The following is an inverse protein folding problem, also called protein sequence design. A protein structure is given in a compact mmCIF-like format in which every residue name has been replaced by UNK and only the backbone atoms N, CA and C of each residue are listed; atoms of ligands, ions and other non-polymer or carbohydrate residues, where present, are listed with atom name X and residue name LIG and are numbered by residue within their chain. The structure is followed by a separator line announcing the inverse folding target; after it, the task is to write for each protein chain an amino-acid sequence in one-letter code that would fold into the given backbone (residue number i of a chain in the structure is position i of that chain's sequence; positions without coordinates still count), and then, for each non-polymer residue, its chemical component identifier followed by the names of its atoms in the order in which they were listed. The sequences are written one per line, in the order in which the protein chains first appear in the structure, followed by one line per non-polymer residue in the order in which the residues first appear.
data_IF_562644946747
#
_entry.id   IF_562644946747
#
_cell.length_a   1.000
_cell.length_b   1.000
_cell.length_c   1.000
_cell.angle_alpha   90.00
_cell.angle_beta   90.00
_cell.angle_gamma   90.00
#
_symmetry.space_group_name_H-M   'P 1'
#
loop_
_entity.id
_entity.type
_entity.pdbx_description
1 polymer ?
#
# COMPACT_ATOMS: atom_id res chain seq x y z
N UNK A 1 4.55 -17.47 20.46
CA UNK A 1 4.14 -16.04 20.70
C UNK A 1 2.34 -16.28 20.10
N UNK A 2 1.69 -15.73 20.40
CA UNK A 2 0.10 -15.38 20.40
C UNK A 2 0.27 -13.96 19.84
N UNK A 3 0.38 -13.88 18.12
CA UNK A 3 0.53 -13.10 17.35
C UNK A 3 -1.11 -12.00 16.73
N UNK A 4 -1.85 -12.78 16.89
CA UNK A 4 -3.45 -12.44 16.81
C UNK A 4 -3.55 -11.32 18.09
N UNK A 5 -3.32 -11.91 19.40
CA UNK A 5 -3.99 -11.25 20.48
C UNK A 5 -2.45 -9.67 20.60
N UNK A 6 -1.19 -10.17 20.40
CA UNK A 6 -0.64 -9.12 20.42
C UNK A 6 -0.82 -7.74 19.15
N UNK A 7 -1.46 -8.04 18.23
CA UNK A 7 -2.25 -7.18 17.40
C UNK A 7 -3.31 -6.58 17.64
N UNK A 8 -4.05 -7.22 18.37
CA UNK A 8 -5.90 -6.74 18.93
C UNK A 8 -5.45 -6.05 19.83
N UNK A 9 -4.52 -5.93 20.48
CA UNK A 9 -3.33 -5.31 21.45
C UNK A 9 -3.10 -3.65 20.84
N UNK A 10 -2.38 -4.18 20.02
CA UNK A 10 -1.64 -2.76 19.87
C UNK A 10 -2.03 -2.13 18.47
N UNK A 11 -2.64 -2.71 17.49
CA UNK A 11 -3.59 -1.99 16.60
C UNK A 11 -4.50 -1.13 16.47
N UNK A 12 -5.13 -1.15 18.15
CA UNK A 12 -5.86 0.37 18.15
C UNK A 12 -5.35 1.46 18.18
N UNK A 13 -4.53 1.74 18.57
CA UNK A 13 -3.58 2.74 18.49
C UNK A 13 -2.69 3.42 17.39
N UNK A 14 -2.60 2.56 16.13
CA UNK A 14 -2.59 2.74 15.43
C UNK A 14 -2.33 3.39 13.74
N UNK A 15 -2.36 4.05 12.95
CA UNK A 15 -2.82 4.86 12.35
C UNK A 15 -3.12 4.03 10.82
N UNK A 16 -1.34 3.98 10.69
CA UNK A 16 -1.18 3.76 9.53
C UNK A 16 -0.43 2.00 10.27
N UNK A 17 -0.86 0.79 9.44
CA UNK A 17 -0.60 -0.49 9.75
C UNK A 17 0.29 -0.78 7.85
N UNK A 18 1.14 -1.14 8.54
CA UNK A 18 1.92 -1.63 7.08
C UNK A 18 3.25 -2.93 6.84
N UNK A 19 2.20 -3.82 6.89
CA UNK A 19 3.09 -5.39 7.01
C UNK A 19 3.20 -6.14 5.63
N UNK A 20 3.84 -6.71 5.32
CA UNK A 20 3.80 -7.61 4.24
C UNK A 20 2.84 -8.59 4.40
N UNK A 21 2.42 -9.16 3.10
CA UNK A 21 1.37 -10.29 3.05
C UNK A 21 2.23 -11.80 3.57
N UNK A 22 3.14 -12.07 3.31
CA UNK A 22 3.78 -13.19 4.05
C UNK A 22 3.66 -12.74 5.59
N UNK A 23 3.98 -11.81 6.48
CA UNK A 23 4.26 -11.92 7.50
C UNK A 23 2.73 -11.79 8.19
N UNK A 24 1.58 -10.54 7.68
CA UNK A 24 0.16 -11.05 7.87
C UNK A 24 -0.45 -12.88 7.90
N UNK A 25 0.51 -13.64 6.85
CA UNK A 25 -0.11 -14.94 6.78
C UNK A 25 0.37 -15.99 8.39
N UNK A 26 1.81 -15.83 8.37
CA UNK A 26 3.22 -15.95 9.20
C UNK A 26 1.98 -15.39 10.68
N UNK A 27 1.36 -14.39 10.91
CA UNK A 27 1.18 -13.90 12.31
C UNK A 27 -0.59 -14.24 12.48
N UNK A 28 -1.18 -14.39 11.11
CA UNK A 28 -2.90 -14.30 11.77
C UNK A 28 -3.38 -15.80 11.06
N UNK A 29 -2.80 -16.56 10.14
CA UNK A 29 -3.23 -17.83 10.11
C UNK A 29 -1.98 -18.75 10.68
N UNK A 30 -0.33 -18.42 10.62
CA UNK A 30 0.37 -19.22 11.34
C UNK A 30 1.32 -19.56 10.74
N UNK A 31 2.40 -20.18 11.08
CA UNK A 31 3.94 -20.35 10.64
C UNK A 31 3.77 -21.43 8.90
N UNK A 32 2.99 -22.62 8.76
CA UNK A 32 2.46 -23.64 8.15
C UNK A 32 1.70 -23.00 7.49
N UNK A 33 0.89 -21.87 7.13
CA UNK A 33 0.00 -21.32 6.23
C UNK A 33 0.96 -21.13 5.00
N UNK A 34 0.55 -21.57 3.82
CA UNK A 34 0.65 -21.30 2.58
C UNK A 34 -0.57 -20.40 2.05
N UNK A 35 -0.46 -19.96 2.38
CA UNK A 35 -1.54 -18.91 1.06
C UNK A 35 -1.26 -18.47 0.33
N UNK A 36 -1.99 -18.41 -0.59
CA UNK A 36 -1.77 -18.10 -2.63
C UNK A 36 -1.90 -16.73 -2.07
N UNK A 37 -1.28 -15.71 -2.56
CA UNK A 37 -1.20 -14.22 -2.84
C UNK A 37 -2.70 -13.83 -4.06
N UNK A 38 -3.81 -13.91 -3.39
CA UNK A 38 -4.68 -13.90 -4.54
C UNK A 38 -5.84 -12.79 -3.63
N UNK A 39 -6.27 -11.63 -4.44
CA UNK A 39 -7.30 -10.79 -4.01
C UNK A 39 -8.38 -11.27 -3.09
N UNK A 40 -8.50 -12.26 -3.04
CA UNK A 40 -9.75 -12.54 -1.89
C UNK A 40 -8.98 -12.66 -0.67
N UNK A 41 -7.92 -13.35 -0.68
CA UNK A 41 -7.32 -13.89 0.54
C UNK A 41 -6.63 -12.35 0.77
N UNK A 42 -5.85 -11.37 0.10
CA UNK A 42 -5.52 -10.45 0.27
C UNK A 42 -6.88 -9.13 1.25
N UNK A 43 -8.04 -9.50 0.34
CA UNK A 43 -9.11 -8.69 1.05
C UNK A 43 -9.16 -8.99 2.44
N UNK A 44 -9.61 -10.19 2.33
CA UNK A 44 -9.87 -11.18 3.80
C UNK A 44 -9.15 -10.75 5.04
N UNK A 45 -7.37 -10.73 4.55
CA UNK A 45 -6.90 -10.35 5.81
C UNK A 45 -6.64 -8.77 5.91
N UNK A 46 -6.64 -7.67 5.01
CA UNK A 46 -6.64 -6.32 5.19
C UNK A 46 -7.90 -6.30 6.07
N UNK A 47 -9.37 -6.55 5.31
CA UNK A 47 -10.45 -6.20 6.53
C UNK A 47 -10.37 -7.27 7.86
N UNK A 48 -9.87 -8.12 8.08
CA UNK A 48 -9.21 -8.09 9.57
C UNK A 48 -8.19 -7.48 10.29
N UNK A 49 -7.48 -7.02 9.38
CA UNK A 49 -6.14 -6.18 10.51
C UNK A 49 -6.84 -4.57 10.46
N UNK A 50 -8.00 -4.18 9.38
CA UNK A 50 -8.69 -2.97 9.71
C UNK A 50 -9.68 -2.98 10.53
N UNK A 51 -10.06 -4.12 10.79
CA UNK A 51 -11.55 -4.41 12.21
C UNK A 51 -10.53 -4.74 13.43
N UNK A 52 -9.07 -4.12 13.68
CA UNK A 52 -8.43 -4.60 14.66
C UNK A 52 -7.95 -3.20 15.13
N UNK A 53 -7.89 -2.11 14.30
CA UNK A 53 -8.05 -0.31 14.62
C UNK A 53 -7.35 0.19 13.67
N UNK A 54 -6.62 -0.08 12.90
CA UNK A 54 -5.58 1.01 11.75
C UNK A 54 -7.13 1.58 10.78
N UNK A 55 -6.59 2.88 10.81
CA UNK A 55 -7.22 3.86 9.54
C UNK A 55 -6.94 3.01 8.45
N UNK A 56 -5.72 2.82 7.80
CA UNK A 56 -4.87 2.17 6.86
C UNK A 56 -3.96 0.93 7.01
N UNK A 57 -4.54 -0.08 5.73
CA UNK A 57 -3.82 -1.11 5.79
C UNK A 57 -3.07 -1.31 4.58
N UNK A 58 -2.07 -1.20 4.80
CA UNK A 58 -0.85 -0.64 3.75
C UNK A 58 0.31 -2.34 3.56
N UNK A 59 -0.39 -2.94 2.77
CA UNK A 59 0.22 -4.55 2.61
C UNK A 59 1.51 -4.83 1.70
N UNK A 60 2.60 -4.50 1.64
CA UNK A 60 3.52 -5.10 1.25
C UNK A 60 3.48 -6.21 0.21
N UNK A 61 3.69 -6.66 -1.26
CA UNK A 61 3.65 -7.94 -1.87
C UNK A 61 5.00 -8.14 -2.77
N UNK A 62 5.79 -7.45 -2.59
CA UNK A 62 7.04 -7.98 -2.83
C UNK A 62 7.18 -7.44 -3.96
N UNK A 63 7.44 -7.98 -5.27
CA UNK A 63 7.58 -7.86 -6.65
C UNK A 63 6.25 -7.14 -7.48
N UNK A 64 4.92 -7.23 -6.64
CA UNK A 64 3.93 -7.34 -6.44
C UNK A 64 2.96 -5.50 -6.47
N UNK A 65 4.14 -5.08 -5.97
CA UNK A 65 3.80 -3.76 -5.23
C UNK A 65 2.65 -3.69 -3.72
N UNK A 66 2.14 -2.74 -3.77
CA UNK A 66 1.45 -2.27 -2.28
C UNK A 66 -0.12 -2.36 -2.94
N UNK A 67 -0.59 -3.21 -1.30
CA UNK A 67 -2.09 -3.34 -1.40
C UNK A 67 -2.80 -2.28 -0.41
N UNK A 68 -2.96 -1.43 -0.68
CA UNK A 68 -3.36 -0.07 0.41
C UNK A 68 -5.31 0.06 0.26
N UNK A 69 -5.76 -0.41 2.00
CA UNK A 69 -7.11 -0.40 1.96
C UNK A 69 -7.43 0.36 3.15
N UNK A 70 -8.63 0.87 3.20
CA UNK A 70 -8.90 2.14 4.30
C UNK A 70 -10.49 1.56 5.29
N UNK A 71 -10.85 1.67 5.92
CA UNK A 71 -11.60 1.51 6.87
C UNK A 71 -13.10 2.44 6.16
N UNK A 72 -14.07 1.88 6.20
CA UNK A 72 -15.23 2.51 5.91
C UNK A 72 -15.98 3.42 7.22
N UNK A 73 -15.34 3.68 8.36
CA UNK A 73 -15.78 4.23 9.67
C UNK A 73 -15.47 5.32 9.70
N UNK A 74 -16.39 6.17 10.53
CA UNK A 74 -15.72 8.03 10.88
C UNK A 74 -14.62 8.39 11.51
N UNK A 75 -15.07 7.79 12.92
CA UNK A 75 -14.26 8.44 14.09
C UNK A 75 -12.57 8.65 14.20
N UNK A 76 -11.95 7.30 13.42
CA UNK A 76 -10.36 7.50 13.55
C UNK A 76 -10.15 7.81 12.34
N UNK A 77 -10.74 7.55 11.09
CA UNK A 77 -10.80 8.50 9.62
C UNK A 77 -10.73 9.91 9.46
N UNK A 78 -11.75 10.80 10.37
CA UNK A 78 -11.66 11.64 10.48
C UNK A 78 -10.42 12.50 11.23
N UNK A 79 -10.45 11.88 12.72
CA UNK A 79 -9.08 12.48 13.73
C UNK A 79 -7.40 12.12 12.39
N UNK A 80 -7.70 11.06 12.07
CA UNK A 80 -6.57 10.81 11.39
C UNK A 80 -6.41 11.82 9.58
N UNK A 81 -7.88 12.04 9.04
CA UNK A 81 -7.57 13.20 8.18
C UNK A 81 -7.37 14.76 8.55
N UNK A 82 -8.16 15.02 9.64
CA UNK A 82 -7.77 16.28 10.09
C UNK A 82 -6.17 16.81 10.84
N UNK A 83 -5.29 15.89 11.40
CA UNK A 83 -3.90 15.72 11.74
C UNK A 83 -3.40 16.38 10.34
N UNK A 84 -3.58 15.25 9.34
CA UNK A 84 -3.16 15.37 8.11
C UNK A 84 -2.89 16.63 7.19
N UNK A 85 -4.29 16.88 7.22
CA UNK A 85 -4.88 17.75 6.40
C UNK A 85 -5.16 17.01 4.93
N UNK A 86 -5.95 15.34 5.00
CA UNK A 86 -5.99 14.89 4.30
C UNK A 86 -8.22 15.52 3.81
N UNK A 87 -7.98 15.05 2.55
CA UNK A 87 -9.73 14.90 2.14
C UNK A 87 -10.49 13.53 2.68
N UNK A 88 -10.76 13.82 3.80
CA UNK A 88 -11.86 12.75 4.56
C UNK A 88 -12.33 11.86 3.25
N UNK A 89 -13.53 12.60 2.28
CA UNK A 89 -14.16 11.94 1.38
C UNK A 89 -13.23 11.10 0.26
N UNK A 90 -12.36 10.82 0.22
CA UNK A 90 -11.23 10.39 -0.68
C UNK A 90 -10.35 9.07 0.22
N UNK A 91 -10.63 9.29 1.22
CA UNK A 91 -10.08 8.33 2.36
C UNK A 91 -10.91 7.34 2.74
N UNK A 92 -12.23 7.80 2.45
CA UNK A 92 -13.26 6.84 2.99
C UNK A 92 -13.52 5.65 2.55
N UNK A 93 -13.17 4.16 2.62
CA UNK A 93 -13.49 2.89 2.04
C UNK A 93 -13.20 2.27 0.67
N UNK A 94 -11.50 2.89 0.86
CA UNK A 94 -10.88 2.67 -0.66
C UNK A 94 -10.18 1.59 -0.66
N UNK A 95 -10.11 0.89 -1.82
CA UNK A 95 -8.81 -0.13 -2.02
C UNK A 95 -7.98 0.24 -3.54
N UNK A 96 -6.74 0.22 -3.34
CA UNK A 96 -5.89 0.90 -4.10
C UNK A 96 -4.74 -0.31 -4.87
N UNK A 97 -4.39 -1.09 -5.63
CA UNK A 97 -3.35 -1.78 -5.70
C UNK A 97 -2.33 -1.15 -6.55
N UNK A 98 -1.39 -0.64 -6.10
CA UNK A 98 0.05 0.05 -6.93
C UNK A 98 1.03 -1.09 -7.16
N UNK A 99 0.99 -1.55 -8.38
CA UNK A 99 2.11 -2.29 -8.94
C UNK A 99 3.86 -1.69 -8.72
N UNK A 100 4.68 -2.71 -8.86
CA UNK A 100 5.54 -1.39 -8.52
C UNK A 100 6.13 -0.87 -9.70
N UNK A 101 7.10 -0.03 -10.12
CA UNK A 101 7.76 0.71 -11.05
C UNK A 101 9.02 -0.39 -11.80
N UNK A 102 9.01 -0.10 -12.68
CA UNK A 102 10.50 -0.92 -13.70
C UNK A 102 11.40 -0.05 -12.82
N UNK A 103 12.28 -0.97 -11.88
CA UNK A 103 13.60 0.02 -11.95
C UNK A 103 14.85 0.27 -12.97
N UNK A 104 15.57 0.70 -13.14
CA UNK A 104 16.56 0.63 -14.22
C UNK A 104 17.73 -0.20 -13.88
N UNK A 105 17.56 -0.74 -12.30
CA UNK A 105 18.66 -1.82 -12.58
C UNK A 105 18.00 -2.52 -11.35
N UNK A 106 17.89 -3.69 -10.80
CA UNK A 106 18.04 -4.12 -9.06
C UNK A 106 19.41 -4.51 -8.93
N UNK A 107 19.90 -3.70 -8.12
CA UNK A 107 21.12 -4.08 -7.35
C UNK A 107 21.35 -4.59 -6.11
N UNK A 108 19.94 -4.43 -5.04
CA UNK A 108 19.92 -4.63 -3.87
C UNK A 108 18.40 -4.90 -3.30
N UNK A 109 17.89 -5.54 -3.08
CA UNK A 109 15.86 -5.51 -2.24
C UNK A 109 16.35 -5.46 -0.70
N UNK A 110 16.73 -4.96 0.22
CA UNK A 110 17.09 -4.76 1.48
C UNK A 110 16.82 -3.40 1.47
N UNK A 111 16.07 -3.52 2.38
CA UNK A 111 15.36 -1.84 3.05
C UNK A 111 13.96 -1.36 1.86
N UNK A 112 13.88 -2.28 1.03
CA UNK A 112 12.45 -1.35 -0.23
C UNK A 112 11.19 -1.52 0.08
N UNK A 113 11.05 -2.66 1.73
CA UNK A 113 9.95 -2.43 2.01
C UNK A 113 9.64 -0.93 2.28
N UNK A 114 10.36 -0.96 3.73
CA UNK A 114 11.06 0.21 4.52
C UNK A 114 10.71 1.95 3.56
N UNK A 115 11.49 1.79 2.65
CA UNK A 115 11.55 2.93 1.71
C UNK A 115 10.31 2.86 1.07
N UNK A 116 9.47 2.08 0.63
CA UNK A 116 8.02 1.95 0.23
C UNK A 116 7.19 2.67 1.33
N UNK A 117 6.98 2.31 2.35
CA UNK A 117 6.95 3.23 3.54
C UNK A 117 7.05 4.45 3.38
N UNK A 118 8.11 4.73 3.79
CA UNK A 118 8.44 6.14 3.50
C UNK A 118 8.04 6.93 2.50
N UNK A 119 7.79 6.47 1.38
CA UNK A 119 7.20 7.09 0.11
C UNK A 119 5.78 7.47 0.51
N UNK A 120 5.04 6.20 0.97
CA UNK A 120 3.33 6.22 1.62
C UNK A 120 3.75 7.59 2.43
N UNK A 121 4.68 7.47 3.43
CA UNK A 121 4.24 8.03 4.37
C UNK A 121 4.43 9.80 3.86
N UNK A 122 6.00 9.99 3.46
CA UNK A 122 5.84 11.21 2.49
C UNK A 122 4.85 11.90 1.42
N UNK A 123 3.97 10.93 0.96
CA UNK A 123 2.62 11.36 -0.01
C UNK A 123 1.53 11.57 1.30
N UNK A 124 1.63 11.38 2.07
CA UNK A 124 0.44 11.22 3.16
C UNK A 124 0.55 12.86 4.07
N UNK A 125 1.91 13.28 4.30
CA UNK A 125 2.63 14.86 4.50
C UNK A 125 2.04 15.76 3.63
N UNK A 126 2.04 15.29 2.41
CA UNK A 126 1.88 16.26 1.18
C UNK A 126 0.63 16.24 1.37
N UNK A 127 -0.56 15.81 1.54
CA UNK A 127 -2.00 16.01 1.70
C UNK A 127 -2.26 15.00 0.24
N UNK A 128 -1.93 14.31 -0.24
CA UNK A 128 -2.07 13.53 -1.30
C UNK A 128 -3.02 12.80 -0.96
N UNK A 129 -4.14 11.91 -2.60
CA UNK A 129 -5.21 10.90 -2.48
C UNK A 129 -4.29 10.21 -2.21
N UNK A 130 -5.13 8.57 -2.17
CA UNK A 130 -5.01 7.08 -1.73
C UNK A 130 -4.21 6.76 -2.86
N UNK A 131 -4.47 6.81 -4.21
CA UNK A 131 -4.16 6.33 -5.62
C UNK A 131 -2.67 6.97 -5.17
N UNK A 132 -2.32 8.51 -5.21
CA UNK A 132 -1.28 9.39 -5.49
C UNK A 132 -0.24 8.80 -4.48
N UNK A 133 -0.79 8.44 -2.84
CA UNK A 133 -0.06 8.09 -2.31
C UNK A 133 0.52 6.60 -2.24
N UNK A 134 -0.42 5.65 -2.82
CA UNK A 134 0.13 4.29 -2.91
C UNK A 134 1.21 4.03 -4.73
N UNK A 135 0.98 4.86 -5.37
CA UNK A 135 2.08 5.25 -6.25
C UNK A 135 3.27 5.96 -5.77
N UNK A 136 3.18 7.18 -5.14
CA UNK A 136 4.74 7.43 -4.49
C UNK A 136 5.31 6.28 -3.92
N UNK A 137 4.88 5.35 -2.98
CA UNK A 137 5.13 4.57 -2.23
C UNK A 137 6.38 3.50 -2.81
N UNK A 138 5.39 2.88 -4.05
CA UNK A 138 5.91 2.14 -4.88
C UNK A 138 6.98 2.67 -5.48
N UNK A 139 7.04 3.81 -5.98
CA UNK A 139 8.00 4.95 -6.69
C UNK A 139 9.03 5.23 -6.20
N UNK A 140 9.24 5.10 -4.56
CA UNK A 140 10.32 5.45 -3.93
C UNK A 140 11.05 3.62 -3.73
N UNK A 141 9.94 2.95 -3.35
CA UNK A 141 10.18 1.65 -3.38
C UNK A 141 11.41 0.74 -4.59
N UNK A 142 11.04 1.50 -6.07
CA UNK A 142 11.32 1.11 -7.25
C UNK A 142 12.79 1.82 -7.29
N UNK A 143 12.95 3.10 -6.53
CA UNK A 143 13.83 3.49 -6.81
C UNK A 143 15.49 3.16 -6.11
N UNK A 144 14.89 2.83 -4.13
CA UNK A 144 15.91 2.09 -3.76
C UNK A 144 16.79 0.87 -3.88
N UNK A 145 15.68 0.00 -4.67
CA UNK A 145 16.45 -1.13 -5.23
C UNK A 145 17.24 -0.82 -6.13
N UNK A 146 17.73 0.39 -6.84
CA UNK A 146 18.69 0.71 -8.17
C UNK A 146 20.07 0.62 -7.20
N UNK A 147 20.35 0.91 -5.71
CA UNK A 147 21.35 0.59 -5.43
C UNK A 147 21.71 -0.98 -4.20
N UNK A 148 22.72 -1.06 -3.91
CA UNK A 148 23.11 -2.55 -2.83
C UNK A 148 22.66 -2.02 -1.27
N UNK A 149 22.66 -0.62 -0.94
CA UNK A 149 22.31 -0.27 0.31
C UNK A 149 20.55 -0.12 0.43
N UNK A 150 20.64 -0.41 1.83
CA UNK A 150 18.88 0.02 1.65
C UNK A 150 18.20 1.53 1.71
N UNK A 151 19.10 2.34 1.20
CA UNK A 151 18.77 3.93 0.96
C UNK A 151 18.89 4.85 0.00
N UNK A 152 20.45 4.50 -0.18
CA UNK A 152 21.30 5.14 -0.85
C UNK A 152 20.63 5.40 -2.25
N UNK A 153 20.00 4.36 -2.93
CA UNK A 153 18.86 4.35 -4.06
C UNK A 153 18.05 5.55 -3.86
N UNK A 154 17.47 6.04 -2.63
CA UNK A 154 16.29 6.99 -2.92
C UNK A 154 16.90 8.63 -3.10
N UNK A 155 15.81 8.97 -4.37
CA UNK A 155 16.77 10.45 -4.89
C UNK A 155 15.80 11.64 -3.83
N UNK A 156 15.92 13.05 -4.11
CA UNK A 156 14.78 14.08 -4.12
C UNK A 156 13.72 13.36 -4.49
N UNK A 157 12.20 13.69 -3.79
CA UNK A 157 11.18 13.84 -4.13
C UNK A 157 10.64 14.59 -5.90
N UNK A 158 11.39 15.48 -6.07
CA UNK A 158 11.56 16.15 -6.91
C UNK A 158 11.54 15.08 -8.57
N UNK A 159 13.14 14.64 -7.85
CA UNK A 159 13.75 13.59 -9.47
C UNK A 159 12.16 12.12 -9.09
N UNK A 160 11.89 11.93 -8.38
CA UNK A 160 10.77 10.42 -8.40
C UNK A 160 9.65 10.97 -8.87
N UNK A 161 9.12 12.40 -8.58
CA UNK A 161 8.01 13.02 -10.27
C UNK A 161 8.28 13.42 -10.80
N UNK A 162 9.42 13.46 -11.40
CA UNK A 162 9.89 13.86 -12.40
C UNK A 162 9.40 12.39 -13.52
N UNK A 163 9.94 11.20 -13.24
CA UNK A 163 10.37 10.29 -13.57
C UNK A 163 8.97 9.85 -14.02
N UNK A 164 7.82 9.65 -12.99
CA UNK A 164 6.62 9.52 -13.11
C UNK A 164 5.60 10.68 -13.87
N UNK A 165 6.41 11.90 -14.21
CA UNK A 165 5.61 12.33 -14.89
C UNK A 165 6.25 12.01 -16.69
N UNK A 166 7.49 11.55 -16.82
CA UNK A 166 8.15 11.08 -17.68
C UNK A 166 7.58 10.00 -18.28
N UNK A 167 5.97 9.15 -17.69
CA UNK A 167 5.66 8.24 -17.91
C UNK A 167 6.59 6.87 -17.48
N UNK A 168 7.13 6.47 -16.37
CA UNK A 168 7.74 5.67 -15.93
C UNK A 168 6.98 4.13 -16.25
N UNK A 169 7.33 2.89 -16.46
CA UNK A 169 6.75 1.97 -16.48
C UNK A 169 6.93 0.92 -15.31
N UNK A 170 5.22 0.34 -15.02
CA UNK A 170 5.11 -0.50 -14.06
C UNK A 170 5.53 -2.00 -14.26
N UNK A 171 5.82 -3.09 -13.72
CA UNK A 171 5.93 -4.32 -13.75
C UNK A 171 4.72 -5.15 -13.68
N UNK A 172 4.36 -5.84 -14.62
CA UNK A 172 3.01 -6.31 -14.84
C UNK A 172 2.15 -6.98 -13.86
N UNK A 173 1.41 -6.76 -13.01
CA UNK A 173 0.06 -7.39 -12.03
C UNK A 173 -0.21 -8.78 -12.26
N UNK A 174 -0.33 -9.98 -11.84
CA UNK A 174 -0.77 -11.08 -11.38
C UNK A 174 -2.24 -11.32 -11.45
N UNK A 175 -2.64 -12.31 -12.90
CA UNK A 175 -4.39 -12.01 -13.48
C UNK A 175 -4.97 -12.23 -11.78
N UNK A 176 -4.08 -12.90 -11.18
CA UNK A 176 -4.90 -13.19 -9.33
C UNK A 176 -5.45 -12.04 -8.80
N UNK A 177 -4.43 -10.72 -9.08
CA UNK A 177 -4.82 -9.67 -8.06
C UNK A 177 -5.56 -8.90 -8.91
N UNK A 178 -5.71 -9.02 -10.29
CA UNK A 178 -6.85 -8.02 -11.33
C UNK A 178 -7.64 -8.76 -12.19
N UNK A 179 -8.08 -10.15 -12.05
CA UNK A 179 -9.04 -10.29 -12.50
C UNK A 179 -9.92 -10.45 -12.24
N UNK A 180 -10.53 -10.69 -11.02
CA UNK A 180 -11.64 -10.57 -10.06
C UNK A 180 -12.59 -9.47 -9.81
N UNK A 181 -11.81 -8.13 -9.90
CA UNK A 181 -12.44 -7.00 -9.62
C UNK A 181 -12.58 -5.97 -10.47
N UNK A 182 -13.64 -5.00 -10.63
CA UNK A 182 -13.79 -3.86 -11.34
C UNK A 182 -12.82 -2.37 -11.20
N UNK A 183 -11.28 -3.04 -11.46
CA UNK A 183 -10.50 -2.15 -11.37
C UNK A 183 -10.92 -0.85 -11.86
N UNK A 184 -10.29 0.75 -11.89
CA UNK A 184 -10.23 1.53 -12.58
C UNK A 184 -8.58 1.66 -12.26
N UNK A 185 -8.16 2.15 -13.99
CA UNK A 185 -6.99 2.24 -13.42
C UNK A 185 -6.20 4.32 -14.92
N UNK A 186 -5.87 4.73 -13.20
CA UNK A 186 -4.84 5.75 -13.74
C UNK A 186 -4.23 5.74 -14.70
N UNK A 187 -3.57 6.90 -15.40
CA UNK A 187 -2.75 7.42 -16.77
C UNK A 187 -1.11 6.54 -15.76
N UNK A 188 -0.95 6.49 -14.55
CA UNK A 188 0.60 6.39 -14.07
C UNK A 188 0.03 4.81 -14.08
N UNK A 189 -1.23 3.74 -14.37
CA UNK A 189 -0.96 2.41 -14.19
C UNK A 189 -1.56 2.23 -12.78
N UNK A 190 -1.81 2.81 -11.90
CA UNK A 190 -2.49 2.37 -10.29
C UNK A 190 -3.81 1.80 -10.46
N UNK A 191 -4.35 1.05 -9.84
CA UNK A 191 -5.59 0.11 -9.78
C UNK A 191 -5.86 0.38 -8.64
N UNK A 192 -7.56 1.08 -8.56
CA UNK A 192 -8.02 1.67 -7.60
C UNK A 192 -9.39 1.01 -7.90
N UNK A 193 -10.55 1.14 -6.67
CA UNK A 193 -11.86 0.69 -6.64
C UNK A 193 -12.53 1.90 -7.18
N UNK A 194 -13.56 1.62 -8.05
CA UNK A 194 -14.58 2.45 -8.69
C UNK A 194 -15.26 3.66 -7.33
N UNK A 195 -15.17 4.44 -7.60
CA UNK A 195 -15.77 5.53 -6.51
C UNK A 195 -17.42 5.39 -6.46
N UNK A 196 -17.76 5.03 -5.14
CA UNK A 196 -19.67 4.94 -4.15
C UNK A 196 -20.60 6.08 -5.52
N UNK A 197 -20.10 6.63 -6.51
CA UNK A 197 -21.45 7.27 -6.91
C UNK A 197 -21.06 6.75 -8.42
N UNK A 198 -21.41 5.83 -8.76
CA UNK A 198 -21.92 5.54 -9.56
C UNK A 198 -22.99 4.08 -9.88
N UNK A 199 -24.17 3.99 -8.50
CA UNK A 199 -25.30 3.14 -8.65
C UNK A 199 -26.34 4.19 -8.56
N UNK A 200 -26.18 4.73 -9.56
CA UNK A 200 -28.23 4.99 -10.02
C UNK A 200 -29.12 4.26 -10.33
#
# INVERSE_FOLDING_TARGET
MDWAALLASALPSVDVFAPSFDELCFMLLGPNAHERLDLCNLRALADRVLRMGPVIAAIKLGDQGLYLRTRAGDAGLSRFCDILGLRRAEWHDREVLAPCFRALRVAGTTGSGDCTIAGLLAALLRGEDPVTAATAATAVGACSVEAPDATGGVPPWRNVAARLTAGWPRLPSSPRLTAVAAWRRDARGTLFDPTPMELR
#
